data_IF_289007849287
#
_entry.id   IF_289007849287
#
_cell.length_a   1.000
_cell.length_b   1.000
_cell.length_c   1.000
_cell.angle_alpha   90.00
_cell.angle_beta   90.00
_cell.angle_gamma   90.00
#
_symmetry.space_group_name_H-M   'P 1'
#
loop_
_entity.id
_entity.type
_entity.pdbx_description
1 polymer ?
#
# COMPACT_ATOMS: atom_id res chain seq x y z
N UNK A 1 35.31 23.66 41.57
CA UNK A 1 34.87 24.56 41.87
C UNK A 1 35.77 25.42 40.55
N UNK A 2 35.36 25.91 39.76
CA UNK A 2 35.39 26.76 39.13
C UNK A 2 34.63 27.62 37.84
N UNK A 3 33.68 28.91 38.35
CA UNK A 3 33.06 29.53 37.72
C UNK A 3 33.41 30.11 36.36
N UNK A 4 32.85 30.14 35.53
CA UNK A 4 32.66 30.95 34.76
C UNK A 4 31.67 31.49 33.67
N UNK A 5 30.90 32.80 34.41
CA UNK A 5 30.03 33.73 33.83
C UNK A 5 29.87 34.10 32.51
N UNK A 6 29.21 33.76 31.74
CA UNK A 6 28.98 34.63 30.25
C UNK A 6 27.58 34.99 30.82
N UNK A 7 27.40 36.14 30.32
CA UNK A 7 26.07 37.13 30.59
C UNK A 7 25.82 38.00 29.07
N UNK A 8 24.69 37.99 28.40
CA UNK A 8 23.97 39.14 27.74
C UNK A 8 24.82 38.88 26.19
N UNK A 9 23.90 39.79 24.96
CA UNK A 9 22.96 40.46 25.16
C UNK A 9 22.25 40.15 23.66
N UNK A 10 20.69 40.12 23.75
CA UNK A 10 19.75 41.00 23.16
C UNK A 10 19.06 40.94 22.12
N UNK A 11 17.46 41.39 21.61
CA UNK A 11 17.23 40.70 20.85
C UNK A 11 17.00 41.32 19.43
N UNK A 12 16.50 40.89 18.45
CA UNK A 12 16.20 41.44 17.23
C UNK A 12 14.64 40.55 16.25
N UNK A 13 13.78 41.24 16.78
CA UNK A 13 12.57 40.86 16.29
C UNK A 13 12.35 41.48 14.94
N UNK A 14 12.14 40.89 13.91
CA UNK A 14 11.89 41.71 12.49
C UNK A 14 10.57 41.05 12.14
N UNK A 15 9.63 42.02 12.29
CA UNK A 15 8.18 41.56 11.69
C UNK A 15 8.47 41.66 9.94
N UNK A 16 7.50 40.39 9.35
CA UNK A 16 7.04 41.20 7.65
C UNK A 16 5.89 41.54 7.64
N UNK A 17 6.51 42.90 6.74
CA UNK A 17 5.36 43.77 6.69
C UNK A 17 4.19 43.00 5.56
N UNK A 18 2.53 43.29 5.72
CA UNK A 18 1.80 43.40 5.20
C UNK A 18 1.96 43.80 3.90
N UNK A 19 1.51 42.85 2.86
CA UNK A 19 1.93 42.58 1.00
C UNK A 19 0.36 42.65 0.73
N UNK A 20 -0.12 43.63 -0.36
CA UNK A 20 -1.36 43.53 -0.46
C UNK A 20 -1.67 42.74 -2.05
N UNK A 21 -2.93 42.63 -1.79
CA UNK A 21 -3.86 42.69 -2.86
C UNK A 21 -3.80 42.53 -4.39
N UNK A 22 -3.82 41.13 -4.81
CA UNK A 22 -4.16 41.00 -6.23
C UNK A 22 -5.25 39.90 -6.27
N UNK A 23 -6.50 40.60 -7.41
CA UNK A 23 -7.46 40.51 -7.57
C UNK A 23 -7.25 39.62 -8.90
N UNK A 24 -7.45 38.29 -8.92
CA UNK A 24 -7.44 37.84 -10.39
C UNK A 24 -8.47 37.43 -10.61
N UNK A 25 -9.14 38.44 -11.76
CA UNK A 25 -10.24 38.10 -12.31
C UNK A 25 -9.67 36.40 -13.39
N UNK A 26 -10.76 36.06 -12.85
CA UNK A 26 -11.28 34.47 -13.95
C UNK A 26 -11.89 34.83 -15.08
N UNK A 27 -11.06 34.90 -16.40
CA UNK A 27 -11.77 34.49 -17.35
C UNK A 27 -13.10 32.94 -17.17
N UNK A 28 -14.11 33.11 -17.98
CA UNK A 28 -14.63 32.17 -18.27
C UNK A 28 -14.24 31.29 -19.59
N UNK A 29 -13.88 29.81 -19.52
CA UNK A 29 -13.45 29.15 -20.41
C UNK A 29 -15.02 28.44 -21.27
N UNK A 30 -15.17 29.44 -22.48
CA UNK A 30 -16.41 28.77 -23.24
C UNK A 30 -15.93 27.24 -23.49
N UNK A 31 -16.87 26.36 -23.26
CA UNK A 31 -16.66 25.43 -23.78
C UNK A 31 -17.18 24.89 -25.79
N UNK A 32 -16.59 24.70 -26.07
CA UNK A 32 -16.50 24.42 -27.77
C UNK A 32 -17.58 23.05 -27.85
N UNK A 33 -18.47 22.73 -28.52
CA UNK A 33 -19.93 22.15 -28.39
C UNK A 33 -19.24 21.31 -29.85
N UNK A 34 -18.59 20.22 -29.51
CA UNK A 34 -18.30 18.85 -30.36
C UNK A 34 -19.54 18.22 -30.90
N UNK A 35 -19.93 18.52 -32.14
CA UNK A 35 -20.55 17.84 -32.78
C UNK A 35 -20.52 16.46 -33.53
N UNK A 36 -21.94 15.87 -32.37
CA UNK A 36 -21.74 14.20 -32.65
C UNK A 36 -22.09 14.13 -34.47
N UNK A 37 -21.52 13.48 -35.34
CA UNK A 37 -21.12 12.88 -36.30
C UNK A 37 -21.75 11.59 -36.15
N UNK A 38 -23.62 11.35 -36.34
CA UNK A 38 -23.66 9.62 -36.11
C UNK A 38 -23.37 9.09 -37.89
N UNK A 39 -22.78 8.28 -37.42
CA UNK A 39 -22.11 7.41 -38.49
C UNK A 39 -23.35 6.06 -38.55
N UNK A 40 -24.05 6.42 -39.29
CA UNK A 40 -24.93 4.90 -40.68
C UNK A 40 -24.72 4.06 -39.90
N UNK A 41 -26.06 3.27 -39.32
CA UNK A 41 -26.28 2.23 -39.20
C UNK A 41 -26.76 0.92 -40.81
N UNK A 42 -25.61 0.62 -40.82
CA UNK A 42 -25.45 -0.82 -42.16
C UNK A 42 -26.37 -1.71 -41.43
N UNK A 43 -27.48 -1.81 -42.00
CA UNK A 43 -28.68 -3.15 -42.39
C UNK A 43 -28.10 -4.16 -42.56
N UNK A 44 -27.43 -5.10 -41.48
CA UNK A 44 -27.33 -6.81 -41.44
C UNK A 44 -28.43 -7.53 -41.88
N UNK A 45 -28.31 -7.99 -42.73
CA UNK A 45 -29.00 -9.21 -43.78
C UNK A 45 -29.11 -10.31 -42.29
N UNK A 46 -30.45 -9.75 -42.06
CA UNK A 46 -30.60 -11.70 -40.77
C UNK A 46 -30.70 -12.52 -41.84
N UNK A 47 -29.73 -13.62 -41.75
CA UNK A 47 -29.85 -14.77 -42.46
C UNK A 47 -30.40 -15.60 -40.77
N UNK A 48 -31.48 -16.47 -41.13
CA UNK A 48 -32.08 -17.04 -39.82
C UNK A 48 -31.22 -18.32 -39.68
N UNK A 49 -30.47 -18.23 -38.70
CA UNK A 49 -29.78 -18.88 -37.92
C UNK A 49 -30.87 -20.10 -37.10
N UNK A 50 -30.96 -21.61 -37.91
CA UNK A 50 -31.80 -22.17 -37.11
C UNK A 50 -31.46 -22.27 -35.23
N UNK A 51 -32.39 -22.58 -34.81
CA UNK A 51 -31.51 -22.77 -32.77
C UNK A 51 -30.91 -24.52 -33.14
N UNK A 52 -29.35 -24.52 -32.75
CA UNK A 52 -28.82 -25.77 -32.36
C UNK A 52 -30.28 -26.79 -31.86
N UNK A 53 -30.03 -28.11 -32.52
CA UNK A 53 -30.88 -29.15 -32.10
C UNK A 53 -30.65 -29.46 -30.13
N UNK A 54 -31.82 -29.79 -29.74
CA UNK A 54 -31.64 -29.69 -28.39
C UNK A 54 -31.77 -31.12 -28.02
N UNK A 55 -30.27 -31.30 -28.24
CA UNK A 55 -29.69 -32.77 -28.14
C UNK A 55 -28.34 -33.05 -27.04
N UNK A 56 -28.48 -31.94 -26.43
CA UNK A 56 -27.48 -32.40 -24.83
C UNK A 56 -27.59 -32.92 -23.74
N UNK A 57 -26.98 -34.29 -23.92
CA UNK A 57 -26.99 -34.97 -22.39
C UNK A 57 -27.15 -34.29 -21.60
N UNK A 58 -27.94 -33.93 -20.33
CA UNK A 58 -27.92 -33.54 -18.91
C UNK A 58 -26.46 -32.36 -18.52
N UNK A 59 -26.26 -31.40 -18.96
CA UNK A 59 -25.14 -31.46 -17.87
C UNK A 59 -24.74 -31.83 -16.56
N UNK A 60 -23.85 -32.50 -16.22
CA UNK A 60 -23.80 -33.09 -15.09
C UNK A 60 -23.86 -31.42 -14.09
N UNK A 61 -24.90 -31.44 -12.66
CA UNK A 61 -25.13 -30.23 -12.02
C UNK A 61 -23.48 -30.19 -11.22
N UNK A 62 -23.40 -28.83 -11.64
CA UNK A 62 -22.21 -28.44 -11.53
C UNK A 62 -22.05 -28.67 -9.74
N UNK A 63 -21.06 -29.33 -9.18
CA UNK A 63 -20.63 -30.04 -7.93
C UNK A 63 -20.44 -28.84 -6.96
N UNK A 64 -21.08 -28.98 -6.15
CA UNK A 64 -21.50 -28.20 -5.23
C UNK A 64 -20.84 -27.89 -4.05
N UNK A 65 -19.55 -28.37 -4.46
CA UNK A 65 -18.10 -28.16 -3.71
C UNK A 65 -17.07 -26.74 -4.16
N UNK A 66 -18.03 -26.31 -5.44
CA UNK A 66 -17.42 -24.96 -5.64
C UNK A 66 -18.22 -23.93 -4.53
N UNK A 67 -18.38 -24.15 -3.54
CA UNK A 67 -18.66 -22.96 -2.91
C UNK A 67 -17.34 -22.02 -2.49
N UNK A 68 -18.24 -20.48 -2.69
CA UNK A 68 -17.04 -19.66 -2.67
C UNK A 68 -16.38 -19.66 -0.99
N UNK A 69 -15.44 -19.76 -1.68
CA UNK A 69 -14.45 -20.07 -0.11
C UNK A 69 -14.44 -19.34 1.31
N UNK A 70 -15.65 -19.58 1.97
CA UNK A 70 -16.32 -18.56 3.18
C UNK A 70 -15.04 -18.73 4.13
N UNK A 71 -14.05 -17.15 4.04
CA UNK A 71 -13.51 -17.03 4.79
C UNK A 71 -13.93 -16.70 6.12
N UNK A 72 -13.15 -18.28 6.71
CA UNK A 72 -13.30 -18.22 8.42
C UNK A 72 -12.47 -17.54 9.16
N UNK A 73 -13.02 -16.41 9.87
CA UNK A 73 -11.85 -15.61 10.99
C UNK A 73 -11.85 -16.65 11.73
N UNK A 74 -9.94 -16.49 11.94
CA UNK A 74 -9.92 -18.09 13.40
C UNK A 74 -10.51 -17.49 14.50
N UNK A 75 -10.98 -18.69 15.06
CA UNK A 75 -11.43 -18.30 16.67
C UNK A 75 -10.29 -17.36 17.10
N UNK A 76 -8.84 -17.66 17.37
CA UNK A 76 -8.14 -17.19 18.14
C UNK A 76 -7.87 -15.82 18.12
N UNK A 77 -8.28 -15.70 16.14
CA UNK A 77 -7.84 -13.40 16.55
C UNK A 77 -9.25 -13.09 17.13
N UNK A 78 -10.20 -13.58 17.72
CA UNK A 78 -10.53 -12.84 19.00
C UNK A 78 -10.19 -11.38 19.78
N UNK A 79 -8.84 -11.96 20.27
CA UNK A 79 -8.58 -10.92 21.03
C UNK A 79 -7.76 -9.86 20.89
N UNK A 80 -7.74 -9.43 19.63
CA UNK A 80 -6.93 -8.44 19.12
C UNK A 80 -8.87 -7.54 18.96
N UNK A 81 -8.08 -5.89 18.64
CA UNK A 81 -9.19 -4.67 18.25
C UNK A 81 -9.26 -4.95 16.74
N UNK A 82 -9.86 -4.67 15.82
CA UNK A 82 -9.87 -4.75 14.16
C UNK A 82 -8.51 -3.45 14.21
N UNK A 83 -8.14 -2.54 15.39
CA UNK A 83 -7.23 -1.70 14.66
C UNK A 83 -5.57 -2.34 15.65
N UNK A 84 -5.49 -3.22 16.25
CA UNK A 84 -4.42 -3.43 16.86
C UNK A 84 -4.32 -4.53 15.62
N UNK A 85 -4.92 -4.94 15.15
CA UNK A 85 -5.04 -6.66 14.01
C UNK A 85 -4.21 -5.85 13.13
N UNK A 86 -4.50 -4.94 12.45
CA UNK A 86 -4.51 -3.89 11.24
C UNK A 86 -2.95 -3.41 11.66
N UNK A 87 -2.80 -3.15 13.00
CA UNK A 87 -1.32 -2.31 13.26
C UNK A 87 -0.73 -3.49 13.38
N UNK A 88 -0.79 -4.99 13.50
CA UNK A 88 0.26 -5.89 13.24
C UNK A 88 0.68 -6.29 11.94
N UNK A 89 -0.38 -6.36 11.18
CA UNK A 89 -0.27 -6.94 9.90
C UNK A 89 0.51 -5.14 9.05
N UNK A 90 0.18 -4.33 9.20
CA UNK A 90 1.55 -3.27 8.77
C UNK A 90 2.71 -3.17 9.35
N UNK A 91 2.89 -3.72 10.38
CA UNK A 91 4.37 -3.91 11.48
C UNK A 91 4.97 -4.92 10.55
N UNK A 92 4.40 -6.10 10.45
CA UNK A 92 4.90 -7.31 9.59
C UNK A 92 5.50 -6.73 8.18
N UNK A 93 4.45 -5.97 7.37
CA UNK A 93 4.64 -5.51 5.79
C UNK A 93 5.91 -4.51 5.61
N UNK A 94 5.85 -3.87 6.78
CA UNK A 94 6.88 -2.30 7.29
C UNK A 94 8.44 -3.64 7.42
N UNK A 95 8.47 -4.50 8.08
CA UNK A 95 9.68 -5.24 8.70
C UNK A 95 10.57 -6.13 7.36
N UNK A 96 9.17 -6.64 6.95
CA UNK A 96 9.63 -7.50 5.60
C UNK A 96 9.97 -6.28 4.54
N UNK A 97 9.34 -5.17 4.40
CA UNK A 97 9.84 -4.26 3.48
C UNK A 97 11.27 -3.63 3.54
N UNK A 98 11.63 -3.41 4.85
CA UNK A 98 12.57 -2.47 5.48
C UNK A 98 13.85 -4.07 5.52
N UNK A 99 13.81 -5.12 5.72
CA UNK A 99 14.67 -6.10 5.86
C UNK A 99 14.91 -5.82 7.40
N UNK A 100 14.35 -5.23 8.02
CA UNK A 100 14.55 -5.16 9.49
C UNK A 100 14.16 -6.78 10.28
N UNK A 101 15.37 -7.09 11.68
CA UNK A 101 15.16 -8.30 12.30
C UNK A 101 13.52 -8.34 13.25
N UNK A 102 12.89 -9.03 12.17
CA UNK A 102 11.61 -9.73 13.09
C UNK A 102 11.62 -9.97 14.52
N UNK A 103 13.17 -10.76 14.98
CA UNK A 103 13.35 -11.12 16.44
C UNK A 103 13.26 -9.41 17.33
N UNK A 104 13.60 -8.69 16.67
CA UNK A 104 14.09 -7.77 17.62
C UNK A 104 12.12 -6.67 17.66
N UNK A 105 11.43 -6.41 16.57
CA UNK A 105 10.59 -6.39 16.26
C UNK A 105 9.31 -6.92 17.25
N UNK A 106 9.74 -8.23 17.67
CA UNK A 106 8.66 -9.09 17.89
C UNK A 106 8.96 -8.73 19.64
N UNK A 107 10.25 -9.03 19.89
CA UNK A 107 10.49 -8.64 21.52
C UNK A 107 10.09 -7.60 22.11
N UNK A 108 10.32 -6.14 21.27
CA UNK A 108 9.59 -5.26 21.37
C UNK A 108 8.41 -4.54 21.82
N UNK A 109 7.75 -5.80 20.72
CA UNK A 109 6.24 -5.78 20.57
C UNK A 109 5.99 -6.75 22.22
N UNK A 110 6.15 -7.84 22.31
CA UNK A 110 5.73 -8.47 23.90
C UNK A 110 6.29 -8.03 24.93
N UNK A 111 6.14 -6.79 25.55
CA UNK A 111 6.95 -6.21 26.60
C UNK A 111 6.72 -6.71 27.95
N UNK A 112 6.14 -7.42 28.04
CA UNK A 112 6.31 -8.51 29.25
C UNK A 112 7.07 -9.12 29.58
N UNK A 113 7.54 -8.70 30.59
CA UNK A 113 8.91 -9.53 31.12
C UNK A 113 9.22 -11.00 30.99
N UNK A 114 8.36 -11.61 30.51
CA UNK A 114 8.65 -13.21 30.73
C UNK A 114 8.47 -13.80 29.31
N UNK A 115 8.93 -12.73 27.86
CA UNK A 115 9.08 -13.34 26.82
C UNK A 115 10.58 -14.26 26.85
N UNK A 116 10.39 -15.30 26.21
CA UNK A 116 11.98 -16.10 25.91
C UNK A 116 12.22 -15.74 24.98
N UNK A 117 13.83 -15.43 25.33
CA UNK A 117 14.35 -14.69 24.19
C UNK A 117 13.98 -15.78 22.68
N UNK A 118 13.96 -14.67 21.24
CA UNK A 118 13.70 -15.39 20.30
C UNK A 118 14.96 -16.18 20.15
N UNK A 119 14.79 -17.30 20.06
CA UNK A 119 15.67 -18.81 19.55
C UNK A 119 15.55 -19.43 18.33
N UNK A 120 15.36 -18.44 17.14
CA UNK A 120 15.40 -19.05 15.96
C UNK A 120 15.46 -17.68 14.92
N UNK A 121 15.67 -18.49 13.99
CA UNK A 121 15.06 -17.23 11.95
C UNK A 121 13.21 -17.76 12.41
N UNK A 122 13.15 -17.21 13.19
CA UNK A 122 11.44 -16.61 13.15
C UNK A 122 11.24 -15.64 12.12
N UNK A 123 10.77 -15.83 10.94
CA UNK A 123 10.51 -15.19 9.46
C UNK A 123 9.59 -14.09 10.01
N UNK A 124 8.45 -14.22 10.58
CA UNK A 124 7.26 -13.40 10.98
C UNK A 124 6.79 -12.70 12.50
N UNK A 125 6.31 -12.08 12.37
CA UNK A 125 5.95 -11.59 13.97
C UNK A 125 4.58 -12.14 14.07
N UNK A 126 3.94 -12.40 12.90
CA UNK A 126 2.33 -12.63 12.86
C UNK A 126 2.21 -14.37 13.79
N UNK A 127 1.60 -14.94 14.76
CA UNK A 127 0.81 -16.55 14.49
C UNK A 127 0.17 -16.93 12.59
N UNK A 128 0.71 -18.07 12.64
CA UNK A 128 0.39 -18.71 11.44
C UNK A 128 -1.39 -18.39 11.35
N UNK A 129 -2.17 -18.28 12.12
CA UNK A 129 -3.61 -18.46 12.09
C UNK A 129 -3.63 -16.56 11.40
N UNK A 130 -2.47 -15.58 11.53
CA UNK A 130 -2.75 -14.42 11.59
C UNK A 130 -2.38 -14.04 10.69
N UNK A 131 -1.25 -15.26 9.85
CA UNK A 131 -0.48 -14.84 8.46
C UNK A 131 -1.90 -15.21 7.19
N UNK A 132 -1.99 -16.03 7.45
CA UNK A 132 -3.38 -16.87 6.55
C UNK A 132 -4.76 -15.85 6.82
N UNK A 133 -5.02 -15.44 7.65
CA UNK A 133 -6.26 -13.86 7.70
C UNK A 133 -5.76 -13.10 6.75
N UNK A 134 -4.27 -12.67 7.18
CA UNK A 134 -3.48 -11.52 6.42
C UNK A 134 -3.22 -11.89 4.62
N UNK A 135 -3.08 -12.77 4.32
CA UNK A 135 -3.23 -13.84 3.25
C UNK A 135 -4.35 -13.76 2.66
N UNK A 136 -5.57 -14.31 3.27
CA UNK A 136 -6.83 -14.44 2.74
C UNK A 136 -7.07 -12.83 2.25
N UNK A 137 -7.10 -11.95 3.11
CA UNK A 137 -7.08 -10.23 3.11
C UNK A 137 -6.61 -10.10 1.89
N UNK A 138 -4.97 -10.36 1.84
CA UNK A 138 -4.90 -9.90 1.11
C UNK A 138 -5.28 -10.17 -0.34
N UNK A 139 -5.79 -11.04 -0.87
CA UNK A 139 -6.59 -11.97 -2.01
C UNK A 139 -7.78 -10.99 -2.39
N UNK A 140 -8.67 -11.35 -0.89
CA UNK A 140 -9.75 -10.34 -1.55
C UNK A 140 -9.61 -8.51 -1.89
N UNK A 141 -8.66 -7.92 -1.37
CA UNK A 141 -8.38 -6.94 -1.95
C UNK A 141 -7.72 -6.97 -3.15
N UNK A 142 -7.23 -7.82 -3.75
CA UNK A 142 -6.38 -8.04 -5.03
C UNK A 142 -7.66 -8.46 -5.94
N UNK A 143 -8.55 -9.54 -5.85
CA UNK A 143 -9.85 -9.34 -6.75
C UNK A 143 -10.74 -8.53 -6.54
N UNK A 144 -11.35 -7.36 -5.90
CA UNK A 144 -11.49 -6.50 -5.67
C UNK A 144 -11.07 -5.48 -6.92
N UNK A 145 -9.59 -5.27 -6.20
CA UNK A 145 -9.26 -4.54 -7.48
C UNK A 145 -9.19 -4.82 -8.74
N UNK A 146 -8.62 -6.05 -9.36
CA UNK A 146 -8.89 -6.64 -10.72
C UNK A 146 -10.54 -6.45 -11.26
N UNK A 147 -11.04 -7.11 -10.21
CA UNK A 147 -13.09 -6.73 -10.59
C UNK A 147 -13.23 -4.77 -10.73
N UNK A 148 -12.38 -3.93 -9.98
CA UNK A 148 -12.89 -2.95 -9.70
C UNK A 148 -12.55 -2.30 -11.53
N UNK A 149 -11.49 -2.42 -11.60
CA UNK A 149 -10.56 -2.21 -12.94
C UNK A 149 -11.46 -2.90 -14.30
N UNK A 150 -12.00 -3.93 -14.08
CA UNK A 150 -13.09 -4.16 -15.41
C UNK A 150 -14.41 -3.65 -15.20
N UNK A 151 -14.61 -2.45 -14.43
CA UNK A 151 -15.89 -2.29 -13.64
C UNK A 151 -16.69 -3.26 -13.65
N UNK A 152 -16.23 -4.16 -13.28
CA UNK A 152 -17.06 -5.37 -12.51
C UNK A 152 -17.62 -4.95 -10.92
N UNK A 153 -17.27 -4.00 -10.18
CA UNK A 153 -17.39 -3.77 -8.44
C UNK A 153 -18.70 -4.21 -8.33
N UNK A 154 -19.78 -4.38 -8.85
CA UNK A 154 -21.24 -5.00 -8.64
C UNK A 154 -21.09 -6.44 -8.35
N UNK A 155 -20.14 -7.30 -8.88
CA UNK A 155 -20.05 -8.79 -9.08
C UNK A 155 -19.07 -9.30 -7.61
N UNK A 156 -18.59 -8.07 -6.95
CA UNK A 156 -17.83 -8.58 -5.55
C UNK A 156 -18.17 -8.80 -4.64
N UNK A 157 -18.57 -9.92 -3.60
CA UNK A 157 -19.45 -10.00 -3.06
C UNK A 157 -19.76 -8.95 -2.02
N UNK A 158 -20.89 -8.70 -1.00
CA UNK A 158 -21.23 -7.74 0.03
C UNK A 158 -20.29 -8.11 1.22
N UNK A 159 -20.26 -9.39 1.42
CA UNK A 159 -19.07 -9.91 2.81
C UNK A 159 -18.02 -9.39 2.35
N UNK A 160 -17.22 -9.42 1.15
CA UNK A 160 -16.11 -8.71 1.28
C UNK A 160 -15.81 -7.25 0.82
N UNK A 161 -16.92 -6.89 0.34
CA UNK A 161 -16.79 -5.40 1.13
C UNK A 161 -16.76 -4.89 2.09
N UNK A 162 -17.58 -5.69 2.83
CA UNK A 162 -17.78 -5.78 4.12
C UNK A 162 -16.38 -5.92 4.81
N UNK A 163 -15.49 -7.07 4.89
CA UNK A 163 -14.48 -7.33 5.14
C UNK A 163 -12.74 -6.20 4.78
N UNK A 164 -13.26 -5.93 3.48
CA UNK A 164 -12.43 -4.72 3.03
C UNK A 164 -12.39 -3.78 4.28
N UNK A 165 -13.61 -3.54 4.16
CA UNK A 165 -14.34 -2.21 4.92
C UNK A 165 -13.54 -2.12 6.27
N UNK A 166 -14.26 -3.11 7.06
CA UNK A 166 -13.96 -3.29 8.38
C UNK A 166 -12.70 -3.66 8.88
N UNK A 167 -11.70 -4.18 8.14
CA UNK A 167 -10.63 -4.89 8.34
C UNK A 167 -9.35 -3.77 7.99
N UNK A 168 -9.79 -2.74 6.90
CA UNK A 168 -8.85 -2.34 6.53
C UNK A 168 -8.89 -0.78 6.32
N UNK A 169 -10.08 -0.65 6.05
CA UNK A 169 -10.03 0.99 5.56
C UNK A 169 -10.84 1.53 6.78
N UNK A 170 -11.68 1.14 7.92
CA UNK A 170 -12.26 1.72 8.92
C UNK A 170 -11.27 1.99 10.22
N UNK A 171 -10.54 0.59 10.58
CA UNK A 171 -9.87 1.01 11.91
C UNK A 171 -8.48 2.39 11.69
N UNK A 172 -8.30 3.17 10.68
CA UNK A 172 -7.38 4.09 10.59
C UNK A 172 -8.45 5.58 9.72
N UNK A 173 -9.83 5.01 9.85
CA UNK A 173 -9.97 6.56 9.05
C UNK A 173 -9.89 7.42 9.70
N UNK A 174 -9.38 8.55 8.59
CA UNK A 174 -9.32 9.56 8.85
C UNK A 174 -7.89 10.23 9.12
N UNK A 175 -7.16 8.94 9.60
CA UNK A 175 -5.42 9.20 9.82
C UNK A 175 -4.52 8.98 8.48
N UNK A 176 -4.76 8.06 7.47
CA UNK A 176 -3.90 8.22 6.66
C UNK A 176 -4.97 7.45 5.14
N UNK A 177 -4.04 8.06 4.10
CA UNK A 177 -4.89 7.38 2.65
C UNK A 177 -4.95 6.05 2.69
N UNK A 178 -6.64 5.47 2.65
CA UNK A 178 -6.40 4.03 3.26
C UNK A 178 -6.13 3.25 1.79
N UNK A 179 -5.97 4.32 0.56
CA UNK A 179 -5.89 3.89 -1.27
C UNK A 179 -4.55 3.05 -0.39
N UNK A 180 -3.44 3.58 0.94
CA UNK A 180 -2.22 3.21 0.15
C UNK A 180 -2.17 2.18 1.39
N UNK A 181 -3.28 1.67 2.77
CA UNK A 181 -2.95 0.98 2.70
C UNK A 181 -3.82 0.07 2.23
N UNK A 182 -4.66 -0.26 1.40
CA UNK A 182 -4.92 -1.21 0.64
C UNK A 182 -3.91 -1.67 -0.29
N UNK A 183 -2.81 -0.79 -0.88
CA UNK A 183 -1.69 -1.77 -1.38
C UNK A 183 -0.70 -2.37 -0.61
N UNK A 184 -0.82 -2.03 0.59
CA UNK A 184 0.39 -2.78 1.54
C UNK A 184 -0.44 -3.84 1.16
N UNK A 185 -1.26 -4.41 1.92
CA UNK A 185 -1.95 -5.61 1.90
C UNK A 185 -1.94 -6.23 0.52
N UNK A 186 -2.95 -5.51 -0.07
CA UNK A 186 -2.69 -6.05 -1.69
C UNK A 186 -1.16 -6.63 -1.92
N UNK A 187 0.20 -6.00 -1.57
CA UNK A 187 1.35 -6.13 -1.98
C UNK A 187 1.80 -7.74 -0.93
N UNK A 188 1.08 -8.05 0.19
CA UNK A 188 1.37 -9.12 0.78
C UNK A 188 1.15 -10.28 0.09
N UNK A 189 0.16 -10.51 -0.90
CA UNK A 189 -0.31 -11.63 -1.67
C UNK A 189 0.91 -12.17 -2.25
N UNK A 190 1.76 -11.40 -2.46
CA UNK A 190 3.04 -11.14 -3.95
C UNK A 190 4.26 -11.58 -3.22
N UNK A 191 4.61 -11.32 -1.94
CA UNK A 191 5.26 -11.57 -0.83
C UNK A 191 5.29 -12.59 -0.21
N UNK A 192 4.63 -12.56 0.83
CA UNK A 192 4.07 -13.59 1.87
C UNK A 192 5.15 -13.39 2.54
N UNK A 193 6.01 -12.75 3.07
CA UNK A 193 7.53 -12.71 3.40
C UNK A 193 8.81 -13.82 2.72
N UNK A 194 8.30 -13.94 2.06
CA UNK A 194 9.61 -14.66 1.51
C UNK A 194 10.69 -13.58 0.61
N UNK A 195 12.01 -13.97 1.26
CA UNK A 195 13.21 -13.15 0.80
C UNK A 195 13.24 -12.95 -0.60
N UNK A 196 12.67 -13.50 -1.62
CA UNK A 196 13.22 -14.15 -2.91
C UNK A 196 11.91 -13.22 -3.77
N UNK A 197 10.93 -12.80 -3.29
CA UNK A 197 9.85 -12.05 -3.56
C UNK A 197 10.10 -10.37 -3.23
N UNK A 198 10.80 -9.86 -2.00
CA UNK A 198 11.07 -8.62 -1.89
C UNK A 198 10.53 -7.90 -2.69
N UNK A 199 11.25 -7.91 -3.70
CA UNK A 199 11.22 -7.36 -5.16
C UNK A 199 9.27 -6.82 -5.59
N UNK A 200 8.68 -7.71 -4.76
CA UNK A 200 6.96 -7.05 -4.84
C UNK A 200 6.87 -6.10 -3.89
N UNK A 201 7.27 -5.56 -2.86
CA UNK A 201 7.07 -4.66 -1.69
C UNK A 201 6.99 -3.31 -2.46
N UNK A 202 6.39 -2.36 -1.81
CA UNK A 202 6.20 -1.17 -2.80
C UNK A 202 7.52 -0.83 -3.07
N UNK A 203 8.44 -0.57 -1.80
CA UNK A 203 9.76 0.19 -1.48
C UNK A 203 10.79 -0.93 -2.99
N UNK A 204 10.87 -2.02 -2.81
CA UNK A 204 11.93 -2.58 -3.74
C UNK A 204 10.96 -2.53 -5.20
N UNK A 205 9.87 -2.48 -5.66
CA UNK A 205 8.93 -2.38 -6.91
C UNK A 205 10.18 -0.84 -7.71
N UNK A 206 10.00 0.56 -6.49
CA UNK A 206 10.69 1.57 -7.30
C UNK A 206 12.37 1.49 -7.21
N UNK A 207 12.73 1.13 -6.04
CA UNK A 207 14.42 0.85 -6.29
C UNK A 207 14.52 -0.30 -7.52
N UNK A 208 14.11 -1.28 -7.61
CA UNK A 208 14.22 -1.78 -9.23
C UNK A 208 14.44 -1.10 -10.23
N UNK A 209 13.46 -0.34 -10.38
CA UNK A 209 13.08 0.42 -11.56
C UNK A 209 14.51 1.81 -12.21
N UNK A 210 15.28 1.89 -10.24
CA UNK A 210 16.30 3.24 -10.68
C UNK A 210 17.34 2.19 -10.84
N UNK A 211 17.59 0.55 -11.06
CA UNK A 211 18.72 -0.02 -10.91
C UNK A 211 19.42 -0.92 -9.65
N UNK A 212 18.73 -0.46 -8.44
CA UNK A 212 18.98 -0.94 -6.96
C UNK A 212 19.32 -2.59 -6.51
N UNK A 213 18.25 -3.05 -7.17
CA UNK A 213 17.84 -4.58 -7.58
C UNK A 213 18.26 -5.49 -8.39
N UNK A 214 19.02 -4.63 -9.00
CA UNK A 214 19.86 -5.81 -10.64
C UNK A 214 20.65 -6.33 -9.27
N UNK A 215 20.56 -7.89 -9.52
CA UNK A 215 21.63 -8.43 -9.42
C UNK A 215 22.70 -8.29 -10.66
N UNK A 216 23.69 -7.45 -10.38
CA UNK A 216 25.13 -7.25 -11.16
C UNK A 216 25.25 -9.30 -11.46
N UNK A 217 24.60 -9.86 -12.57
CA UNK A 217 24.94 -10.81 -12.65
C UNK A 217 26.04 -10.26 -13.86
N UNK A 218 26.86 -11.05 -13.86
CA UNK A 218 28.20 -10.82 -14.69
C UNK A 218 27.78 -11.27 -16.16
N UNK A 219 27.32 -11.90 -16.52
CA UNK A 219 27.28 -13.06 -17.87
C UNK A 219 25.13 -12.41 -17.88
N UNK A 220 24.82 -11.45 -17.80
CA UNK A 220 23.65 -11.49 -18.10
C UNK A 220 24.09 -10.46 -19.65
N UNK A 221 24.15 -11.20 -20.18
CA UNK A 221 23.82 -10.37 -21.74
C UNK A 221 22.81 -9.65 -22.08
N UNK A 222 21.55 -9.87 -21.56
CA UNK A 222 20.36 -8.90 -22.00
C UNK A 222 20.94 -7.67 -22.16
N UNK A 223 20.67 -7.36 -23.46
CA UNK A 223 20.66 -5.62 -23.52
C UNK A 223 19.91 -4.82 -22.57
N UNK A 224 20.57 -4.23 -22.28
CA UNK A 224 20.43 -3.44 -20.79
C UNK A 224 19.46 -1.77 -21.58
N UNK A 225 18.38 -2.46 -21.95
CA UNK A 225 17.36 -1.36 -22.46
C UNK A 225 17.27 -0.51 -21.85
N UNK A 226 18.41 0.48 -22.04
CA UNK A 226 18.22 1.83 -21.01
C UNK A 226 17.21 2.40 -21.01
N UNK A 227 16.82 2.44 -19.49
CA UNK A 227 14.86 3.22 -19.29
C UNK A 227 15.73 4.62 -19.67
N UNK A 228 14.57 5.53 -20.39
CA UNK A 228 14.69 6.56 -20.78
C UNK A 228 14.80 7.32 -19.58
N UNK A 229 15.89 8.46 -19.25
CA UNK A 229 16.07 9.47 -17.99
C UNK A 229 14.61 10.15 -17.23
N UNK A 230 13.55 10.14 -17.69
CA UNK A 230 12.13 10.95 -17.33
C UNK A 230 12.04 9.31 -16.68
N UNK A 231 11.88 8.47 -16.98
CA UNK A 231 11.45 7.31 -16.23
C UNK A 231 12.09 7.08 -14.87
N UNK A 232 13.24 7.35 -15.15
CA UNK A 232 14.35 6.64 -13.75
C UNK A 232 14.20 7.76 -13.14
N UNK A 233 13.94 9.29 -13.27
CA UNK A 233 13.16 10.36 -12.23
C UNK A 233 11.85 10.06 -11.75
N UNK A 234 11.11 9.94 -12.57
CA UNK A 234 9.69 9.53 -11.91
C UNK A 234 9.95 8.34 -10.88
N UNK A 235 10.76 7.40 -11.14
CA UNK A 235 10.60 6.23 -9.99
C UNK A 235 11.47 6.63 -8.67
N UNK A 236 12.36 7.90 -8.40
CA UNK A 236 13.27 8.47 -7.81
C UNK A 236 12.05 9.23 -7.31
N UNK A 237 11.25 10.01 -7.66
CA UNK A 237 10.22 10.65 -7.27
C UNK A 237 9.39 9.49 -6.56
N UNK A 238 9.05 8.58 -6.96
CA UNK A 238 7.74 7.45 -6.50
C UNK A 238 8.54 6.88 -5.39
N UNK A 239 9.99 6.68 -5.39
CA UNK A 239 10.23 6.11 -4.50
C UNK A 239 10.56 6.91 -3.25
N UNK A 240 10.95 8.47 -3.02
CA UNK A 240 10.70 9.27 -2.01
C UNK A 240 9.35 9.68 -1.38
N UNK A 241 8.11 9.72 -2.26
CA UNK A 241 7.10 9.59 -1.35
C UNK A 241 6.66 8.30 -0.73
N UNK A 242 7.28 7.07 -1.31
CA UNK A 242 6.83 5.46 -0.56
C UNK A 242 7.69 5.76 0.72
N UNK A 243 8.82 6.42 0.64
CA UNK A 243 9.71 6.32 2.11
C UNK A 243 8.85 7.53 3.04
N UNK A 244 8.41 8.63 2.59
CA UNK A 244 7.96 9.42 3.20
C UNK A 244 6.39 8.88 4.00
N UNK A 245 5.79 8.22 2.80
CA UNK A 245 4.50 7.34 3.37
C UNK A 245 4.99 6.29 4.31
N UNK A 246 5.49 5.60 4.18
CA UNK A 246 6.33 4.61 5.09
C UNK A 246 6.89 5.17 6.84
N UNK A 247 7.28 5.86 6.49
CA UNK A 247 7.25 6.94 7.78
C UNK A 247 6.36 7.29 7.89
N UNK A 248 4.86 7.41 7.99
CA UNK A 248 3.88 7.84 8.21
C UNK A 248 3.14 6.50 8.83
N UNK A 249 2.76 5.42 8.28
CA UNK A 249 2.69 3.98 8.41
C UNK A 249 3.39 3.65 9.77
N UNK A 250 4.39 3.84 10.01
CA UNK A 250 5.63 3.34 11.15
C UNK A 250 4.83 4.27 11.93
N UNK A 251 4.85 5.72 12.12
CA UNK A 251 3.91 5.98 13.69
C UNK A 251 2.78 5.68 13.40
N UNK A 252 2.21 5.70 13.04
CA UNK A 252 0.63 5.23 13.12
C UNK A 252 0.02 3.81 13.23
N UNK A 253 1.35 2.63 12.87
CA UNK A 253 0.84 1.64 13.12
C UNK A 253 2.34 0.71 14.07
N UNK A 254 3.10 1.67 14.65
CA UNK A 254 3.82 1.03 15.82
C UNK A 254 2.77 0.85 17.26
N UNK A 255 2.92 -0.37 17.71
CA UNK A 255 2.07 -0.35 18.95
C UNK A 255 2.70 0.49 19.73
N UNK A 256 4.00 0.90 20.41
CA UNK A 256 4.94 1.29 21.49
C UNK A 256 5.74 2.10 20.82
N UNK A 257 6.82 2.92 21.43
CA UNK A 257 7.83 3.68 21.01
C UNK A 257 8.95 2.67 20.82
N UNK A 258 9.32 2.00 21.13
CA UNK A 258 10.24 0.45 20.94
C UNK A 258 10.11 0.22 19.42
N UNK A 259 9.31 -0.26 18.78
CA UNK A 259 8.77 -0.55 17.40
C UNK A 259 9.16 0.46 16.37
N UNK A 260 8.68 1.62 17.06
CA UNK A 260 8.56 3.03 16.01
C UNK A 260 10.18 3.50 15.82
N UNK A 261 11.31 3.21 16.99
CA UNK A 261 12.94 3.66 16.57
C UNK A 261 13.22 2.58 15.93
N UNK A 262 12.54 0.98 16.27
CA UNK A 262 13.11 -0.01 16.11
C UNK A 262 12.82 -0.03 13.90
N UNK A 263 11.69 -0.08 13.76
CA UNK A 263 11.35 0.77 12.30
C UNK A 263 11.82 1.54 11.70
N UNK A 264 11.72 2.96 12.14
CA UNK A 264 12.43 4.37 11.85
C UNK A 264 14.08 3.98 11.56
N UNK A 265 14.95 3.24 12.37
CA UNK A 265 16.44 2.99 11.83
C UNK A 265 16.45 1.81 10.88
N UNK A 266 15.67 0.69 10.24
CA UNK A 266 15.31 0.14 9.43
C UNK A 266 15.40 1.02 8.39
N UNK A 267 14.27 2.07 7.71
CA UNK A 267 13.64 2.68 6.81
C UNK A 267 14.87 3.76 6.70
N UNK A 268 15.79 3.95 7.67
CA UNK A 268 16.73 4.94 7.33
C UNK A 268 18.15 4.20 6.59
N UNK A 269 18.11 2.83 7.50
CA UNK A 269 19.37 1.84 6.59
C UNK A 269 19.21 1.68 4.87
N UNK A 270 17.96 1.11 4.88
CA UNK A 270 17.60 0.67 3.95
C UNK A 270 17.53 1.86 2.55
N UNK A 271 17.52 3.19 3.16
CA UNK A 271 17.54 4.45 2.51
C UNK A 271 18.84 5.12 1.98
N UNK A 272 19.59 4.83 3.40
CA UNK A 272 21.18 4.11 3.05
C UNK A 272 21.73 3.51 2.00
N UNK A 273 21.03 2.31 1.72
CA UNK A 273 21.46 1.23 1.04
C UNK A 273 20.88 1.58 -0.28
N UNK A 274 20.06 2.23 -0.68
CA UNK A 274 19.43 3.05 -2.06
C UNK A 274 19.92 4.19 -2.31
N UNK A 275 21.38 4.37 -1.54
CA UNK A 275 22.08 5.48 -2.07
C UNK A 275 21.07 7.36 -2.24
N UNK A 276 19.57 7.22 -0.88
CA UNK A 276 18.91 7.99 -1.17
C UNK A 276 19.40 8.82 0.00
N UNK A 277 19.18 10.24 0.14
CA UNK A 277 19.01 10.97 1.38
C UNK A 277 18.59 10.54 2.46
N UNK A 278 18.63 11.15 3.61
CA UNK A 278 17.60 10.99 4.89
C UNK A 278 16.73 11.66 4.70
N UNK A 279 15.37 10.93 4.65
CA UNK A 279 14.45 12.33 3.96
C UNK A 279 14.05 12.54 5.78
N UNK A 280 14.57 13.99 5.77
CA UNK A 280 13.80 14.86 6.65
C UNK A 280 12.94 15.21 6.64
N UNK A 281 12.14 14.03 7.72
CA UNK A 281 10.70 14.38 8.07
C UNK A 281 10.60 16.07 8.90
N UNK A 282 10.17 16.75 8.22
CA UNK A 282 10.21 18.35 8.61
C UNK A 282 8.67 17.90 9.06
N UNK A 283 8.14 18.58 9.89
CA UNK A 283 6.84 18.58 10.30
C UNK A 283 5.56 19.13 9.67
N UNK A 284 5.71 19.25 8.50
CA UNK A 284 4.01 19.06 7.43
C UNK A 284 4.13 18.44 6.02
N UNK A 285 5.13 17.08 6.14
CA UNK A 285 3.94 16.10 5.55
C UNK A 285 2.57 15.81 5.42
N UNK A 286 1.83 16.26 4.86
CA UNK A 286 0.74 16.07 5.14
C UNK A 286 0.21 14.53 5.43
N UNK A 287 -0.47 13.84 6.32
CA UNK A 287 -1.01 12.23 6.28
C UNK A 287 -1.74 12.11 5.08
N UNK A 288 -2.15 12.74 4.65
CA UNK A 288 -3.55 13.28 3.54
C UNK A 288 -2.76 12.62 2.09
N UNK A 289 -1.31 12.31 2.17
CA UNK A 289 -0.37 13.06 1.43
C UNK A 289 0.48 10.96 1.15
N UNK A 290 -0.13 10.18 1.23
CA UNK A 290 0.28 8.75 1.17
C UNK A 290 0.75 7.92 -0.25
N UNK A 291 1.57 8.26 -1.17
CA UNK A 291 1.73 8.31 -1.96
C UNK A 291 2.95 7.84 -2.29
N UNK A 292 3.39 6.88 -3.70
CA UNK A 292 2.33 6.48 -4.00
C UNK A 292 1.19 5.14 -4.29
N UNK A 293 0.72 4.37 -4.43
CA UNK A 293 0.24 3.48 -4.67
C UNK A 293 -0.33 2.87 -6.06
N UNK A 294 -0.73 1.81 -6.59
CA UNK A 294 -1.39 1.35 -7.97
C UNK A 294 -2.51 1.62 -8.30
N UNK A 295 -2.70 2.33 -9.78
CA UNK A 295 -4.08 2.78 -10.15
C UNK A 295 -5.17 2.05 -10.08
N UNK A 296 -5.78 2.65 -9.85
CA UNK A 296 -7.52 2.32 -9.36
C UNK A 296 -7.56 2.15 -7.67
N UNK A 297 -6.17 2.30 -6.96
CA UNK A 297 -7.11 1.79 -5.41
C UNK A 297 -7.72 3.09 -4.86
N UNK A 298 -7.44 3.91 -5.36
CA UNK A 298 -8.35 5.81 -5.05
C UNK A 298 -9.59 4.95 -5.16
N UNK A 299 -10.27 4.61 -6.72
CA UNK A 299 -11.24 4.30 -6.68
C UNK A 299 -11.94 3.48 -6.08
N UNK A 300 -11.14 2.18 -5.97
CA UNK A 300 -11.69 1.17 -5.33
C UNK A 300 -12.09 1.80 -3.78
N UNK A 301 -11.40 2.33 -3.15
CA UNK A 301 -11.57 2.65 -1.53
C UNK A 301 -12.74 3.66 -1.69
N UNK A 302 -12.96 4.93 -2.80
CA UNK A 302 -14.30 5.65 -2.63
C UNK A 302 -15.09 4.76 -3.03
N UNK A 303 -15.33 3.37 -3.81
CA UNK A 303 -16.00 2.41 -3.84
C UNK A 303 -16.52 1.59 -2.92
N UNK A 304 -15.96 1.08 -1.96
CA UNK A 304 -15.73 0.86 -0.77
C UNK A 304 -16.61 1.82 0.30
N UNK A 305 -16.10 2.81 0.71
CA UNK A 305 -16.81 3.66 1.39
C UNK A 305 -18.21 4.59 1.11
N UNK A 306 -18.75 4.14 -0.13
CA UNK A 306 -20.15 4.42 -0.89
C UNK A 306 -20.89 2.95 -0.59
N UNK A 307 -20.60 2.22 -0.15
CA UNK A 307 -20.96 0.48 -0.48
C UNK A 307 -21.74 0.93 0.87
#
# INVERSE_FOLDING_TARGET
>A
MKSSIFRRSGPGATQPTIGEDRSLKRDPCENPKGKSQYRGVDTQKNTEELPPPYNSSPRPAPSEDDSPRRIRRPSKMSNYSKKEQLQRFLVEILAFSLDTDVCLVKEAMESSESSAPCKGSESSILSEDEREYLLSLSQIVGDAHEMFKRNQWNLVPDENRKEISDAVVGPFCDQIQEAYLLDMIYTYAKHQCDPERRKHTLASRYAALIGYFHPSDPNSTSKKTRMPSYMIEQARVKLHETMKSHTWVIDLASPNEKVRMILRRALRDFQKTIGMEETKVGDQASPFLCWPFREGLEGLNKAIRDS
#
